data_IF_652059893931
#
_entry.id   IF_652059893931
#
_cell.length_a   1.000
_cell.length_b   1.000
_cell.length_c   1.000
_cell.angle_alpha   90.00
_cell.angle_beta   90.00
_cell.angle_gamma   90.00
#
_symmetry.space_group_name_H-M   'P 1'
#
loop_
_entity.id
_entity.type
_entity.pdbx_description
1 polymer ?
#
# COMPACT_ATOMS: atom_id res chain seq x y z
N UNK A 1 -0.07 26.01 -10.67
CA UNK A 1 0.37 24.90 -10.29
C UNK A 1 -0.49 24.30 -8.84
N UNK A 2 -0.84 23.18 -8.81
CA UNK A 2 -1.72 22.58 -7.55
C UNK A 2 -0.34 21.75 -6.98
N UNK A 3 -0.38 22.14 -6.02
CA UNK A 3 0.39 21.75 -4.71
C UNK A 3 -0.20 20.51 -4.51
N UNK A 4 -0.39 19.70 -4.70
CA UNK A 4 -0.83 18.05 -4.64
C UNK A 4 0.17 17.59 -4.07
N UNK A 5 0.72 17.16 -2.65
CA UNK A 5 1.29 16.02 -1.94
C UNK A 5 1.15 15.12 -2.61
N UNK A 6 2.55 15.15 -3.25
CA UNK A 6 2.66 13.63 -4.62
C UNK A 6 3.79 12.66 -3.27
N UNK A 7 3.31 11.46 -2.86
CA UNK A 7 3.62 10.75 -2.05
C UNK A 7 3.95 9.46 -2.00
N UNK A 8 5.12 8.71 -1.63
CA UNK A 8 5.31 7.08 -2.02
C UNK A 8 4.57 6.14 -1.30
N UNK A 9 3.95 5.27 -1.72
CA UNK A 9 3.59 3.95 -0.82
C UNK A 9 4.24 4.15 0.85
N UNK A 10 3.10 4.32 1.64
CA UNK A 10 3.90 4.08 3.08
C UNK A 10 3.91 5.71 3.68
N UNK A 11 4.10 6.70 2.82
CA UNK A 11 4.15 7.94 3.08
C UNK A 11 2.56 8.86 3.05
N UNK A 12 1.47 8.15 2.60
CA UNK A 12 0.37 8.87 2.99
C UNK A 12 -0.73 8.48 4.10
N UNK A 13 -1.90 9.11 3.45
CA UNK A 13 -2.97 8.40 4.88
C UNK A 13 -3.36 7.25 4.41
N UNK A 14 -3.26 6.70 3.42
CA UNK A 14 -4.09 5.23 3.28
C UNK A 14 -3.42 4.44 3.88
N UNK A 15 -4.37 3.23 4.25
CA UNK A 15 -3.83 2.19 5.26
C UNK A 15 -3.65 1.29 3.83
N UNK A 16 -2.61 1.21 3.44
CA UNK A 16 -2.04 -0.46 2.36
C UNK A 16 -1.97 -1.08 2.98
N UNK A 17 -1.62 -1.45 4.50
CA UNK A 17 -1.98 -2.77 5.59
C UNK A 17 -3.19 -3.57 5.59
N UNK A 18 -4.16 -2.43 5.97
CA UNK A 18 -5.37 -3.10 5.81
C UNK A 18 -6.14 -3.47 4.28
N UNK A 19 -6.19 -2.88 3.31
CA UNK A 19 -6.42 -2.86 2.45
C UNK A 19 -5.70 -4.25 1.32
N UNK A 20 -4.78 -4.30 1.50
CA UNK A 20 -3.74 -5.95 1.30
C UNK A 20 -4.52 -6.82 1.92
N UNK A 21 -4.19 -7.07 3.08
CA UNK A 21 -4.93 -7.36 4.09
C UNK A 21 -5.88 -8.18 3.52
N UNK A 22 -7.13 -7.34 3.60
CA UNK A 22 -8.60 -7.36 2.74
C UNK A 22 -8.62 -8.33 1.63
N UNK A 23 -7.69 -7.61 0.49
CA UNK A 23 -7.90 -8.47 -0.76
C UNK A 23 -7.14 -9.99 -0.28
N UNK A 24 -6.33 -9.84 0.19
CA UNK A 24 -5.72 -11.63 0.76
C UNK A 24 -7.04 -12.25 1.45
N UNK A 25 -7.71 -11.73 2.35
CA UNK A 25 -8.85 -12.51 2.77
C UNK A 25 -9.53 -12.77 1.55
N UNK A 26 -9.85 -11.99 0.49
CA UNK A 26 -10.81 -12.39 -0.19
C UNK A 26 -10.28 -13.22 -1.09
N UNK A 27 -9.38 -14.14 -1.43
CA UNK A 27 -8.27 -15.15 -2.41
C UNK A 27 -8.11 -14.41 -3.31
N UNK A 28 -7.60 -12.39 -3.69
CA UNK A 28 -6.91 -12.37 -4.48
C UNK A 28 -5.71 -12.72 -4.79
N UNK A 29 -5.38 -13.27 -6.10
CA UNK A 29 -4.12 -13.34 -6.64
C UNK A 29 -4.05 -13.03 -7.96
N UNK A 30 -4.54 -11.44 -7.71
CA UNK A 30 -4.41 -11.00 -9.37
C UNK A 30 -3.01 -9.89 -9.08
N UNK A 31 -2.77 -9.27 -10.31
CA UNK A 31 -1.43 -7.66 -10.21
C UNK A 31 -1.87 -6.56 -9.76
N UNK A 32 -1.03 -6.47 -8.67
CA UNK A 32 -1.04 -4.91 -8.16
C UNK A 32 -0.25 -4.35 -8.86
N UNK A 33 -0.24 -2.66 -8.99
CA UNK A 33 0.02 -1.49 -9.82
C UNK A 33 0.18 -0.94 -9.37
N UNK A 34 1.62 -0.20 -9.31
CA UNK A 34 1.68 1.20 -7.83
C UNK A 34 1.63 2.40 -9.27
N UNK A 35 0.42 3.03 -9.22
CA UNK A 35 0.44 4.43 -10.07
C UNK A 35 1.14 6.11 -9.12
N UNK A 36 2.18 6.50 -9.96
CA UNK A 36 2.38 7.43 -9.30
C UNK A 36 2.90 8.91 -10.37
N UNK A 37 2.20 9.52 -10.07
CA UNK A 37 2.72 11.19 -11.21
C UNK A 37 2.59 12.25 -10.25
N UNK A 38 3.53 13.54 -10.90
CA UNK A 38 4.10 14.25 -9.97
C UNK A 38 5.00 14.12 -8.73
N UNK A 39 5.25 13.23 -8.72
CA UNK A 39 6.60 13.27 -7.49
C UNK A 39 7.36 13.76 -7.88
N UNK A 40 7.78 14.72 -7.23
CA UNK A 40 9.31 15.66 -7.29
C UNK A 40 10.61 14.64 -7.34
N UNK A 41 11.57 14.72 -8.03
CA UNK A 41 13.24 14.06 -7.48
C UNK A 41 13.02 12.62 -8.50
N UNK A 42 13.77 11.61 -7.88
CA UNK A 42 14.21 10.45 -8.78
C UNK A 42 13.10 9.64 -8.96
N UNK A 43 12.57 9.22 -10.19
CA UNK A 43 11.30 8.60 -10.13
C UNK A 43 12.07 6.88 -10.11
N UNK A 44 12.36 6.72 -10.78
CA UNK A 44 13.51 5.17 -10.06
C UNK A 44 13.15 4.67 -8.44
N UNK A 45 13.74 5.84 -7.92
CA UNK A 45 14.12 5.78 -6.80
C UNK A 45 12.48 5.73 -5.53
N UNK A 46 11.72 6.54 -6.24
CA UNK A 46 10.57 6.73 -5.77
C UNK A 46 9.88 5.46 -5.98
N UNK A 47 9.69 4.68 -7.21
CA UNK A 47 9.31 3.86 -7.51
C UNK A 47 9.64 2.69 -6.88
N UNK A 48 11.15 2.55 -6.09
CA UNK A 48 11.80 0.90 -5.76
C UNK A 48 11.01 1.32 -4.57
N UNK A 49 11.07 2.59 -3.76
CA UNK A 49 10.82 3.12 -2.28
C UNK A 49 9.69 1.82 -2.24
N UNK A 50 8.30 3.08 -3.18
CA UNK A 50 7.38 2.25 -3.10
C UNK A 50 6.82 0.50 -2.98
N UNK A 51 7.52 0.15 -4.02
CA UNK A 51 7.88 -1.58 -4.25
C UNK A 51 8.39 -2.16 -2.88
N UNK A 52 9.49 -1.89 -2.75
CA UNK A 52 9.78 -2.55 -1.30
C UNK A 52 9.28 -2.26 0.18
N UNK A 53 8.40 -0.81 0.41
CA UNK A 53 7.85 -0.80 1.39
C UNK A 53 5.74 -1.79 0.93
N UNK A 54 5.37 -2.36 -0.38
CA UNK A 54 4.36 -3.15 -0.38
C UNK A 54 5.11 -4.58 -0.40
N UNK A 55 6.32 -4.84 -0.18
CA UNK A 55 6.80 -6.24 -0.41
C UNK A 55 6.70 -6.39 0.85
N UNK A 56 7.32 -5.23 1.81
CA UNK A 56 7.16 -5.53 2.98
C UNK A 56 6.03 -6.17 4.06
N UNK A 57 5.02 -5.15 3.36
CA UNK A 57 3.94 -5.36 3.85
C UNK A 57 3.45 -6.74 3.47
N UNK A 58 2.94 -7.33 2.27
CA UNK A 58 2.68 -8.81 2.06
C UNK A 58 3.51 -9.73 2.97
N UNK A 59 5.12 -9.66 3.10
CA UNK A 59 5.93 -10.50 3.94
C UNK A 59 5.15 -10.41 5.51
N UNK A 60 5.04 -9.05 5.78
CA UNK A 60 4.29 -8.93 7.25
C UNK A 60 3.03 -9.85 7.44
N UNK A 61 1.92 -9.49 6.24
CA UNK A 61 0.49 -10.44 6.31
C UNK A 61 0.59 -11.83 6.15
N UNK A 62 1.33 -12.37 5.05
CA UNK A 62 1.46 -13.56 5.04
C UNK A 62 2.21 -14.60 6.31
N UNK A 63 3.16 -13.43 7.25
CA UNK A 63 3.60 -14.11 8.79
C UNK A 63 2.51 -13.91 9.50
N UNK A 64 1.37 -13.12 9.46
CA UNK A 64 0.33 -12.55 10.20
C UNK A 64 -0.69 -11.96 10.22
N UNK A 65 -1.70 -13.19 9.20
CA UNK A 65 -2.71 -12.44 8.38
C UNK A 65 -4.13 -12.10 9.12
N UNK A 66 -3.93 -12.45 10.65
CA UNK A 66 -5.10 -11.59 11.25
C UNK A 66 -4.95 -10.20 11.76
N UNK A 67 -3.70 -9.86 11.70
CA UNK A 67 -3.42 -8.08 12.05
C UNK A 67 -3.70 -7.12 11.09
N UNK A 68 -4.51 -7.67 9.90
CA UNK A 68 -5.17 -6.61 9.20
C UNK A 68 -6.51 -6.69 8.93
N UNK A 69 -7.42 -7.53 9.74
CA UNK A 69 -8.91 -7.99 10.25
C UNK A 69 -9.64 -6.62 10.30
N UNK A 70 -9.81 -6.02 9.36
CA UNK A 70 -11.05 -4.61 9.05
C UNK A 70 -12.30 -5.28 10.17
N UNK A 71 -12.56 -4.73 11.41
CA UNK A 71 -13.70 -4.86 12.01
C UNK A 71 -14.52 -3.76 12.14
N UNK A 72 -15.60 -3.69 11.43
CA UNK A 72 -17.10 -2.83 11.92
C UNK A 72 -17.00 -2.17 13.28
N UNK A 73 -16.52 -0.72 12.88
CA UNK A 73 -16.90 0.31 14.52
C UNK A 73 -17.70 -0.26 14.52
N UNK A 74 -18.66 -0.94 15.96
CA UNK A 74 -20.09 -1.34 16.34
C UNK A 74 -21.24 -0.02 15.76
N UNK A 75 -22.09 -0.57 14.95
CA UNK A 75 -23.11 0.29 14.83
C UNK A 75 -24.05 0.12 15.83
#
# INVERSE_FOLDING_TARGET
>A
MLSGDHRTIGEGEFDNFAFLGLLGSLDYHGWLGVQGYGIGGDAYENFRRSRDALRGIEHRLGRHPSWAELRPDHL
#
